data_IF_819286209121
#
_entry.id   IF_819286209121
#
_cell.length_a   1.000
_cell.length_b   1.000
_cell.length_c   1.000
_cell.angle_alpha   90.00
_cell.angle_beta   90.00
_cell.angle_gamma   90.00
#
_symmetry.space_group_name_H-M   'P 1'
#
loop_
_entity.id
_entity.type
_entity.pdbx_description
1 polymer ?
#
# COMPACT_ATOMS: atom_id res chain seq x y z
N UNK A 1 17.93 23.11 -27.07
CA UNK A 1 16.42 23.25 -26.48
C UNK A 1 16.44 22.55 -24.88
N UNK A 2 16.04 22.99 -24.10
CA UNK A 2 15.53 23.29 -22.70
C UNK A 2 14.48 23.01 -22.68
N UNK A 3 13.92 21.98 -22.04
CA UNK A 3 12.18 22.08 -21.87
C UNK A 3 12.31 21.68 -20.19
N UNK A 4 11.50 22.46 -19.93
CA UNK A 4 10.85 22.93 -18.10
C UNK A 4 9.57 21.80 -18.98
N UNK A 5 9.65 21.07 -17.75
CA UNK A 5 8.73 19.82 -17.64
C UNK A 5 7.94 19.43 -16.11
N UNK A 6 6.89 19.67 -16.33
CA UNK A 6 6.23 19.78 -14.82
C UNK A 6 4.90 18.42 -14.79
N UNK A 7 5.70 17.83 -13.73
CA UNK A 7 4.91 16.48 -13.45
C UNK A 7 3.89 16.61 -12.32
N UNK A 8 2.55 16.37 -13.06
CA UNK A 8 1.59 16.19 -11.84
C UNK A 8 1.17 14.83 -10.76
N UNK A 9 1.85 15.07 -10.12
CA UNK A 9 1.70 13.88 -9.19
C UNK A 9 0.35 13.90 -8.00
N UNK A 10 -0.23 13.15 -7.41
CA UNK A 10 -2.17 13.45 -6.70
C UNK A 10 -1.74 14.14 -5.80
N UNK A 11 -0.45 14.19 -4.70
CA UNK A 11 -0.22 15.07 -4.00
C UNK A 11 0.82 16.29 -3.95
N UNK A 12 1.82 16.18 -5.07
CA UNK A 12 2.67 17.10 -5.35
C UNK A 12 2.51 17.36 -6.93
N UNK A 13 3.33 18.70 -7.53
CA UNK A 13 3.64 18.95 -8.88
C UNK A 13 5.18 18.83 -8.88
N UNK A 14 6.03 18.57 -9.77
CA UNK A 14 7.47 18.56 -9.74
C UNK A 14 7.74 19.00 -11.08
N UNK A 15 8.13 20.22 -10.87
CA UNK A 15 8.91 20.74 -12.09
C UNK A 15 10.46 20.57 -12.32
N UNK A 16 10.60 20.27 -13.36
CA UNK A 16 11.89 20.25 -13.62
C UNK A 16 12.58 20.27 -15.10
N UNK A 17 13.73 20.64 -15.30
CA UNK A 17 14.49 20.73 -16.72
C UNK A 17 15.25 19.43 -16.98
N UNK A 18 14.39 19.61 -18.64
CA UNK A 18 14.76 18.31 -19.79
C UNK A 18 15.98 18.95 -20.81
N UNK A 19 17.33 18.40 -20.46
CA UNK A 19 17.87 18.68 -21.99
C UNK A 19 18.13 17.45 -22.67
N UNK A 20 17.72 17.75 -23.84
CA UNK A 20 18.11 17.03 -25.17
C UNK A 20 19.33 17.18 -25.66
N UNK A 21 20.43 15.10 -24.88
CA UNK A 21 21.25 15.51 -25.66
C UNK A 21 22.58 15.16 -24.44
N UNK A 22 22.16 14.96 -23.57
CA UNK A 22 23.25 14.43 -22.54
C UNK A 22 23.20 12.87 -22.35
N UNK A 23 24.65 12.26 -22.35
CA UNK A 23 25.20 10.83 -22.48
C UNK A 23 24.86 10.68 -20.59
N UNK A 24 23.75 10.11 -20.70
CA UNK A 24 23.87 9.43 -19.17
C UNK A 24 25.07 8.99 -18.61
N UNK A 25 25.58 9.75 -17.84
CA UNK A 25 26.83 9.49 -16.64
C UNK A 25 26.70 8.38 -16.41
N UNK A 26 27.33 7.33 -16.41
CA UNK A 26 27.26 5.68 -15.66
C UNK A 26 27.99 6.46 -14.51
N UNK A 27 27.19 6.10 -13.68
CA UNK A 27 27.72 6.44 -12.10
C UNK A 27 28.05 5.34 -11.75
N UNK A 28 29.49 5.02 -11.21
CA UNK A 28 30.07 4.20 -10.87
C UNK A 28 29.23 3.16 -9.91
N UNK A 29 28.30 3.88 -8.64
CA UNK A 29 27.74 3.44 -7.75
C UNK A 29 26.43 2.95 -8.27
N UNK A 30 26.01 3.33 -9.68
CA UNK A 30 24.62 2.46 -9.64
C UNK A 30 25.24 1.03 -10.57
N UNK A 31 26.68 0.61 -11.13
CA UNK A 31 26.89 0.01 -11.73
C UNK A 31 26.99 -1.10 -10.02
N UNK A 32 28.04 -0.62 -9.48
CA UNK A 32 28.08 -1.39 -8.19
C UNK A 32 26.68 -1.68 -7.45
N UNK A 33 25.53 -1.21 -7.54
CA UNK A 33 24.03 -1.49 -6.92
C UNK A 33 23.84 -2.52 -8.23
N UNK A 34 24.12 -2.53 -9.36
CA UNK A 34 23.29 -3.44 -10.55
C UNK A 34 23.88 -5.14 -10.14
N UNK A 35 25.63 -4.59 -9.98
CA UNK A 35 26.27 -6.46 -9.31
C UNK A 35 25.88 -6.33 -8.14
N UNK A 36 25.49 -5.80 -7.14
CA UNK A 36 25.16 -6.46 -5.86
C UNK A 36 23.57 -6.61 -5.98
N UNK A 37 22.66 -6.37 -6.57
CA UNK A 37 21.74 -6.82 -7.23
C UNK A 37 21.34 -8.21 -7.80
N UNK A 38 22.73 -8.35 -8.70
CA UNK A 38 23.02 -9.59 -9.55
C UNK A 38 22.91 -10.82 -8.69
N UNK A 39 24.25 -10.58 -7.52
CA UNK A 39 24.57 -11.44 -6.23
C UNK A 39 23.64 -11.92 -5.72
N UNK A 40 22.45 -10.90 -5.97
CA UNK A 40 21.06 -11.81 -4.61
C UNK A 40 21.21 -10.90 -3.62
N UNK A 41 21.66 -10.44 -2.90
CA UNK A 41 22.16 -9.39 -1.85
C UNK A 41 21.02 -8.22 -1.42
N UNK A 42 19.69 -9.04 -1.29
CA UNK A 42 18.68 -7.97 -1.07
C UNK A 42 19.17 -7.67 0.70
N UNK A 43 18.60 -6.03 1.01
CA UNK A 43 19.20 -5.92 2.40
C UNK A 43 17.91 -5.39 2.67
N UNK A 44 16.71 -6.22 2.61
CA UNK A 44 15.66 -6.15 3.45
C UNK A 44 15.13 -5.27 3.04
N UNK A 45 15.15 -3.62 2.74
CA UNK A 45 14.59 -2.69 2.47
C UNK A 45 14.63 -2.35 1.59
N UNK A 46 13.35 -1.21 1.36
CA UNK A 46 13.25 -0.24 0.04
C UNK A 46 14.12 0.98 0.19
N UNK A 47 15.06 0.83 -0.84
CA UNK A 47 15.98 2.07 -1.40
C UNK A 47 14.77 3.44 -1.82
N UNK A 48 15.51 4.40 -1.17
CA UNK A 48 14.78 5.54 -1.85
C UNK A 48 14.31 5.79 -3.16
N UNK A 49 15.63 4.95 -4.03
CA UNK A 49 14.68 5.52 -5.39
C UNK A 49 13.91 4.06 -6.05
N UNK A 50 13.86 3.42 -5.51
CA UNK A 50 12.77 1.82 -5.54
C UNK A 50 11.36 2.32 -4.58
N UNK A 51 11.43 2.95 -3.63
CA UNK A 51 10.23 3.74 -3.04
C UNK A 51 9.60 4.69 -4.15
N UNK A 52 10.14 5.66 -4.90
CA UNK A 52 9.90 6.67 -5.43
C UNK A 52 9.17 5.76 -6.68
N UNK A 53 9.69 5.03 -7.01
CA UNK A 53 9.14 3.87 -8.15
C UNK A 53 8.22 3.60 -8.08
N UNK A 54 8.14 2.52 -6.94
CA UNK A 54 6.67 1.89 -5.88
C UNK A 54 5.68 2.99 -6.10
N UNK A 55 5.84 3.78 -5.32
CA UNK A 55 5.04 5.46 -5.41
C UNK A 55 4.46 5.56 -6.77
N UNK A 56 5.22 5.62 -8.15
CA UNK A 56 4.75 6.19 -8.91
C UNK A 56 3.41 4.98 -9.35
N UNK A 57 3.67 3.46 -9.58
CA UNK A 57 3.30 2.76 -10.28
C UNK A 57 1.61 2.36 -8.91
N UNK A 58 1.81 2.68 -7.83
CA UNK A 58 0.66 2.79 -7.11
C UNK A 58 -0.19 4.18 -6.94
N UNK A 59 0.30 5.24 -7.57
CA UNK A 59 -0.46 6.26 -7.23
C UNK A 59 -1.33 6.58 -8.68
N UNK A 60 -0.47 6.29 -9.97
CA UNK A 60 -1.06 6.06 -11.54
C UNK A 60 -2.03 4.99 -11.19
N UNK A 61 -2.06 3.85 -10.59
CA UNK A 61 -3.11 3.16 -10.38
C UNK A 61 -4.04 3.10 -9.93
N UNK A 62 -3.90 3.61 -8.50
CA UNK A 62 -4.49 3.67 -7.27
C UNK A 62 -5.74 5.11 -7.60
N UNK A 63 -5.19 6.14 -8.48
CA UNK A 63 -5.78 7.25 -8.93
C UNK A 63 -6.96 7.39 -10.35
N UNK A 64 -6.05 6.28 -11.18
CA UNK A 64 -7.32 6.00 -12.41
C UNK A 64 -8.20 5.46 -11.77
N UNK A 65 -8.41 4.43 -11.13
CA UNK A 65 -9.20 3.76 -10.64
C UNK A 65 -9.98 5.14 -9.76
N UNK A 66 -9.71 5.57 -9.12
CA UNK A 66 -10.87 6.83 -8.44
C UNK A 66 -11.41 7.55 -9.28
N UNK A 67 -10.68 7.98 -10.33
CA UNK A 67 -11.02 8.95 -11.31
C UNK A 67 -12.04 8.00 -12.01
N UNK A 68 -11.97 6.72 -12.27
CA UNK A 68 -12.95 6.21 -13.37
C UNK A 68 -14.15 5.56 -12.93
N UNK A 69 -13.94 4.85 -11.64
CA UNK A 69 -14.89 4.30 -10.66
C UNK A 69 -15.80 5.43 -10.37
N UNK A 70 -17.08 5.62 -10.60
CA UNK A 70 -18.00 6.16 -10.05
C UNK A 70 -19.29 5.42 -9.47
N UNK A 71 -19.45 5.69 -8.61
CA UNK A 71 -21.43 5.52 -8.23
C UNK A 71 -21.03 4.17 -6.92
N UNK A 72 -21.83 3.27 -7.39
CA UNK A 72 -21.85 2.17 -5.94
C UNK A 72 -21.26 0.97 -6.21
N UNK A 73 -20.30 0.73 -5.16
CA UNK A 73 -19.44 -0.30 -5.30
C UNK A 73 -20.33 -1.63 -5.31
N UNK A 74 -20.21 -2.71 -6.11
CA UNK A 74 -20.75 -3.65 -6.25
C UNK A 74 -19.32 -4.78 -6.92
N UNK A 75 -19.96 -6.15 -6.70
CA UNK A 75 -19.25 -7.11 -6.57
C UNK A 75 -18.28 -7.43 -7.71
N UNK A 76 -18.66 -6.87 -8.93
CA UNK A 76 -17.62 -7.13 -10.32
C UNK A 76 -17.07 -5.66 -10.24
N UNK A 77 -17.01 -4.63 -9.70
CA UNK A 77 -16.36 -3.23 -9.77
C UNK A 77 -15.18 -3.36 -9.60
N UNK A 78 -13.98 -3.11 -10.54
CA UNK A 78 -12.81 -2.68 -9.96
C UNK A 78 -12.76 -1.66 -9.22
N UNK A 79 -12.32 -2.49 -8.24
CA UNK A 79 -12.47 -1.43 -6.81
C UNK A 79 -10.65 -1.62 -5.57
N UNK A 80 -9.85 -1.16 -5.61
CA UNK A 80 -9.17 -1.24 -4.90
C UNK A 80 -9.26 -1.17 -2.99
N UNK A 81 -8.74 -3.20 -3.13
CA UNK A 81 -9.18 -3.91 -1.85
C UNK A 81 -7.33 -4.01 -1.44
N UNK A 82 -7.17 -3.19 0.07
CA UNK A 82 -6.21 -3.64 0.83
C UNK A 82 -6.42 -4.94 1.58
N UNK A 83 -5.61 -5.81 1.47
CA UNK A 83 -5.43 -6.86 2.35
C UNK A 83 -3.95 -7.05 2.64
N UNK A 84 -4.24 -7.66 4.45
CA UNK A 84 -3.21 -8.09 5.02
C UNK A 84 -3.07 -9.66 5.54
N UNK A 85 -1.90 -10.69 5.24
CA UNK A 85 -1.56 -11.36 5.42
C UNK A 85 -1.20 -11.81 6.72
N UNK A 86 -1.60 -12.21 7.79
CA UNK A 86 -0.44 -12.47 8.51
C UNK A 86 -0.25 -14.54 9.09
N UNK A 87 0.90 -14.89 9.31
CA UNK A 87 0.74 -16.27 9.72
C UNK A 87 0.46 -16.46 11.23
N UNK A 88 -0.65 -17.82 11.18
CA UNK A 88 -1.36 -17.68 12.47
C UNK A 88 -0.46 -18.47 13.73
N UNK A 89 0.66 -19.03 13.46
CA UNK A 89 2.00 -19.76 14.23
C UNK A 89 2.78 -18.96 13.95
N UNK A 90 4.17 -19.89 14.65
CA UNK A 90 5.64 -19.30 14.37
C UNK A 90 5.81 -19.67 13.07
N UNK A 91 7.07 -18.68 11.84
CA UNK A 91 6.83 -19.48 10.94
C UNK A 91 8.33 -20.71 10.90
N UNK A 92 7.64 -21.98 10.04
CA UNK A 92 8.11 -22.86 9.75
C UNK A 92 9.16 -22.73 8.80
N UNK A 93 8.62 -22.12 8.01
CA UNK A 93 9.45 -22.07 6.34
C UNK A 93 9.99 -20.90 6.50
N UNK A 94 10.82 -20.99 5.33
CA UNK A 94 11.56 -19.46 4.95
C UNK A 94 10.80 -18.53 4.50
N UNK A 95 11.54 -17.40 3.95
CA UNK A 95 10.97 -16.21 3.62
C UNK A 95 10.16 -16.39 1.88
N UNK A 96 11.34 -17.07 1.18
CA UNK A 96 11.06 -17.64 -0.08
C UNK A 96 10.02 -18.43 -0.54
N UNK A 97 10.28 -19.52 0.34
CA UNK A 97 9.03 -20.34 0.13
C UNK A 97 7.37 -19.99 0.43
N UNK A 98 7.77 -19.25 1.77
CA UNK A 98 6.40 -18.32 1.58
C UNK A 98 5.78 -17.35 0.53
N UNK A 99 6.67 -17.01 0.26
CA UNK A 99 6.69 -15.58 -0.89
C UNK A 99 6.29 -16.59 -2.07
N UNK A 100 6.83 -17.59 -2.65
CA UNK A 100 6.65 -18.43 -3.75
C UNK A 100 5.27 -19.18 -3.46
N UNK A 101 5.46 -20.62 -2.58
CA UNK A 101 4.60 -21.19 -2.65
C UNK A 101 3.25 -21.11 -1.94
N UNK A 102 3.20 -20.09 -1.18
CA UNK A 102 2.14 -19.53 -0.31
C UNK A 102 1.07 -18.26 -0.62
N UNK A 103 2.20 -17.29 -0.82
CA UNK A 103 1.85 -15.81 -1.29
C UNK A 103 1.78 -15.73 -2.99
N UNK A 104 2.08 -16.61 -3.29
CA UNK A 104 2.41 -16.78 -5.53
C UNK A 104 1.01 -17.45 -5.59
N UNK A 105 0.69 -18.41 -4.88
CA UNK A 105 -0.38 -19.08 -4.93
C UNK A 105 -1.60 -18.49 -4.88
N UNK A 106 -1.67 -17.90 -3.55
CA UNK A 106 -2.65 -16.91 -3.14
C UNK A 106 -3.08 -15.88 -4.00
N UNK A 107 -2.34 -14.97 -4.63
CA UNK A 107 -2.69 -14.07 -5.54
C UNK A 107 -2.97 -14.82 -6.62
N UNK A 108 -2.51 -16.13 -7.09
CA UNK A 108 -3.37 -16.75 -8.49
C UNK A 108 -4.47 -17.57 -8.32
N UNK A 109 -4.88 -17.78 -6.84
CA UNK A 109 -6.18 -17.67 -6.49
C UNK A 109 -7.48 -16.69 -6.70
N UNK A 110 -6.85 -15.55 -6.28
CA UNK A 110 -7.24 -14.24 -6.38
C UNK A 110 -7.75 -13.75 -7.80
N UNK A 111 -6.99 -14.16 -8.47
CA UNK A 111 -6.79 -13.68 -10.09
C UNK A 111 -7.86 -15.04 -10.97
N UNK A 112 -7.73 -15.89 -10.25
CA UNK A 112 -9.00 -17.32 -11.23
C UNK A 112 -10.04 -17.07 -10.45
N UNK A 113 -10.55 -16.88 -9.08
CA UNK A 113 -11.62 -16.86 -8.57
C UNK A 113 -12.36 -15.26 -8.10
N UNK A 114 -11.55 -14.29 -8.54
CA UNK A 114 -11.86 -13.15 -7.65
C UNK A 114 -11.20 -11.80 -8.81
N UNK A 115 -11.72 -12.50 -10.02
CA UNK A 115 -11.14 -11.65 -11.13
C UNK A 115 -10.32 -10.25 -11.12
N UNK A 116 -9.10 -10.24 -9.86
CA UNK A 116 -8.33 -9.82 -9.91
C UNK A 116 -7.22 -9.62 -10.92
N UNK A 117 -7.22 -8.51 -11.58
CA UNK A 117 -6.24 -8.33 -12.74
C UNK A 117 -5.02 -7.95 -12.58
N UNK A 118 -4.97 -6.90 -11.40
CA UNK A 118 -3.62 -5.87 -10.67
C UNK A 118 -3.14 -6.42 -9.73
N UNK A 119 -2.60 -6.62 -9.25
CA UNK A 119 -1.81 -6.34 -7.99
C UNK A 119 -0.75 -5.69 -7.72
N UNK A 120 -0.53 -5.48 -5.92
CA UNK A 120 0.99 -5.20 -5.46
C UNK A 120 0.79 -5.44 -4.29
N UNK A 121 2.23 -6.13 -3.92
CA UNK A 121 2.19 -6.90 -2.39
C UNK A 121 4.17 -6.49 -2.33
N UNK A 122 3.69 -6.20 -0.50
CA UNK A 122 4.87 -5.99 -0.04
C UNK A 122 4.87 -6.99 1.12
N UNK A 123 6.17 -7.18 1.35
CA UNK A 123 6.60 -8.05 3.07
C UNK A 123 7.02 -7.02 3.96
N UNK A 124 6.91 -7.52 5.10
CA UNK A 124 8.03 -7.00 6.18
C UNK A 124 7.69 -8.15 7.20
N UNK A 125 8.56 -7.45 8.05
CA UNK A 125 9.03 -8.64 9.46
C UNK A 125 7.99 -8.16 10.32
N UNK A 126 7.12 -8.59 11.15
CA UNK A 126 6.11 -8.29 11.73
C UNK A 126 6.97 -8.90 13.64
N UNK A 127 6.65 -8.46 14.66
CA UNK A 127 6.90 -8.26 16.13
C UNK A 127 7.33 -9.31 16.57
N UNK A 128 6.72 -10.51 16.06
CA UNK A 128 6.33 -11.75 16.32
C UNK A 128 7.62 -12.73 15.45
N UNK A 129 8.55 -11.89 14.87
CA UNK A 129 9.15 -12.49 13.81
C UNK A 129 9.06 -12.83 12.25
N UNK A 130 7.52 -13.31 12.20
CA UNK A 130 6.85 -13.93 11.19
C UNK A 130 6.94 -12.49 10.27
N UNK A 131 7.09 -13.75 8.41
CA UNK A 131 6.48 -12.85 7.71
C UNK A 131 5.40 -12.44 7.91
N UNK A 132 5.23 -10.79 7.11
CA UNK A 132 3.71 -10.23 7.24
C UNK A 132 3.54 -9.72 6.03
N UNK A 133 2.17 -10.08 5.04
CA UNK A 133 1.67 -9.16 4.14
C UNK A 133 1.06 -8.12 3.61
N UNK A 134 1.44 -6.74 3.32
CA UNK A 134 0.12 -6.20 3.05
C UNK A 134 0.71 -6.38 1.25
N UNK A 135 -0.65 -6.57 0.73
CA UNK A 135 -1.48 -6.50 -0.59
C UNK A 135 -2.82 -5.83 -1.41
N UNK A 136 -2.30 -4.82 -2.19
CA UNK A 136 -3.44 -4.53 -2.86
C UNK A 136 -3.80 -5.04 -4.30
N UNK A 137 -5.37 -5.25 -4.78
CA UNK A 137 -5.88 -6.01 -5.90
C UNK A 137 -7.15 -4.71 -5.93
N UNK A 138 -7.54 -5.14 -7.19
CA UNK A 138 -8.38 -4.21 -7.55
C UNK A 138 -9.85 -4.71 -7.85
N UNK A 139 -9.83 -5.90 -7.20
CA UNK A 139 -11.36 -6.32 -7.13
C UNK A 139 -11.94 -6.61 -5.79
N UNK A 140 -13.52 -6.38 -5.31
CA UNK A 140 -13.94 -6.41 -4.57
C UNK A 140 -14.10 -7.18 -3.85
N UNK A 141 -13.41 -7.67 -2.87
CA UNK A 141 -13.44 -9.29 -1.93
C UNK A 141 -13.91 -9.52 -0.77
N UNK A 142 -15.53 -10.43 -0.60
CA UNK A 142 -15.22 -10.30 1.10
C UNK A 142 -14.66 -10.66 1.74
N UNK A 143 -14.42 -10.32 2.86
CA UNK A 143 -13.57 -10.79 3.84
C UNK A 143 -12.83 -11.97 4.04
N UNK A 144 -14.14 -12.66 3.93
CA UNK A 144 -14.46 -14.41 4.56
C UNK A 144 -13.93 -14.83 2.90
N UNK A 145 -14.09 -14.37 2.20
CA UNK A 145 -13.46 -15.48 1.00
C UNK A 145 -11.88 -15.52 0.67
N UNK A 146 -11.43 -13.99 1.36
CA UNK A 146 -9.80 -13.63 1.29
C UNK A 146 -9.27 -14.63 2.60
N UNK A 147 -10.24 -14.63 3.77
CA UNK A 147 -9.99 -15.40 5.11
C UNK A 147 -9.60 -17.39 4.69
N UNK A 148 -10.81 -17.65 3.80
CA UNK A 148 -10.94 -19.01 3.35
C UNK A 148 -9.54 -18.83 2.60
N UNK A 149 -9.75 -18.34 1.44
CA UNK A 149 -8.55 -18.82 0.56
C UNK A 149 -7.03 -18.84 1.29
N UNK A 150 -6.75 -17.51 2.37
CA UNK A 150 -5.57 -18.08 3.00
C UNK A 150 -5.40 -18.95 3.66
N UNK A 151 -6.19 -19.33 4.88
CA UNK A 151 -6.40 -20.11 5.43
C UNK A 151 -6.10 -21.56 4.92
N UNK A 152 -6.82 -21.76 3.82
CA UNK A 152 -6.70 -23.27 3.02
C UNK A 152 -5.05 -23.58 2.67
N UNK A 153 -4.68 -22.51 2.47
CA UNK A 153 -3.15 -22.81 1.78
C UNK A 153 -2.63 -23.05 2.63
N UNK A 154 -2.54 -22.11 4.17
CA UNK A 154 -1.64 -22.43 5.42
C UNK A 154 -1.94 -23.79 6.09
N UNK A 155 -3.39 -24.42 5.58
CA UNK A 155 -3.52 -25.24 6.13
C UNK A 155 -2.39 -26.47 5.67
N UNK A 156 -2.52 -26.58 4.41
CA UNK A 156 -1.14 -27.53 3.44
C UNK A 156 -0.17 -27.62 4.22
N UNK A 157 0.26 -26.32 4.65
CA UNK A 157 1.88 -26.00 4.90
C UNK A 157 1.44 -26.13 6.85
N UNK A 158 0.35 -26.91 7.17
CA UNK A 158 0.22 -27.45 8.67
C UNK A 158 0.97 -25.61 9.36
N UNK A 159 0.61 -24.88 9.26
CA UNK A 159 0.25 -23.51 10.22
C UNK A 159 -0.74 -23.71 10.83
N UNK A 160 -1.90 -24.15 10.34
CA UNK A 160 -3.26 -23.89 10.92
C UNK A 160 -3.08 -25.37 12.05
N UNK A 161 -2.69 -26.41 11.98
CA UNK A 161 -2.25 -27.26 13.01
C UNK A 161 -1.68 -27.08 14.26
N UNK A 162 -0.49 -26.58 13.82
CA UNK A 162 0.42 -25.59 14.72
C UNK A 162 -0.27 -24.97 15.26
N UNK A 163 -1.21 -23.91 15.16
CA UNK A 163 -2.09 -22.76 15.82
C UNK A 163 -3.54 -23.73 16.63
N UNK A 164 -3.59 -24.85 16.20
CA UNK A 164 -4.47 -25.19 17.26
C UNK A 164 -4.04 -26.45 18.35
N UNK A 165 -2.89 -26.86 17.95
CA UNK A 165 -2.38 -27.05 19.24
C UNK A 165 -2.15 -26.13 20.24
N UNK A 166 -1.17 -25.26 19.78
CA UNK A 166 -1.02 -23.85 20.67
C UNK A 166 -2.28 -23.59 21.42
N UNK A 167 -3.38 -23.87 21.15
CA UNK A 167 -4.40 -23.58 21.76
C UNK A 167 -4.93 -24.61 22.49
N UNK A 168 -4.76 -25.75 22.38
CA UNK A 168 -4.90 -26.94 22.76
C UNK A 168 -3.56 -26.80 24.27
N UNK A 169 -2.96 -26.51 23.80
CA UNK A 169 -1.81 -26.43 25.15
C UNK A 169 -2.00 -25.29 25.64
N UNK A 170 -2.26 -24.42 25.78
CA UNK A 170 -2.66 -23.29 26.08
C UNK A 170 -3.75 -23.05 27.06
N UNK A 171 -4.77 -23.95 26.56
CA UNK A 171 -6.03 -24.28 27.61
C UNK A 171 -5.92 -25.83 28.02
N UNK A 172 -4.58 -26.28 28.28
CA UNK A 172 -4.89 -27.69 28.56
C UNK A 172 -5.19 -27.78 30.30
N UNK A 173 -4.94 -26.77 30.98
CA UNK A 173 -5.29 -26.24 32.27
C UNK A 173 -7.14 -25.88 32.60
N UNK A 174 -7.60 -25.76 31.41
CA UNK A 174 -9.03 -25.06 31.33
C UNK A 174 -8.42 -23.62 30.55
N UNK A 175 -9.87 -22.95 31.12
CA UNK A 175 -10.15 -21.23 30.20
C UNK A 175 -8.88 -20.54 31.03
N UNK A 176 -8.23 -20.13 30.33
CA UNK A 176 -6.85 -18.80 31.02
C UNK A 176 -7.22 -17.68 29.82
N UNK A 177 -6.85 -16.68 30.49
CA UNK A 177 -7.19 -15.41 30.07
C UNK A 177 -5.62 -14.83 29.22
N UNK A 178 -5.62 -15.09 27.94
CA UNK A 178 -4.45 -13.72 27.55
C UNK A 178 -4.76 -12.67 27.82
N UNK A 179 -3.66 -12.46 28.90
CA UNK A 179 -3.35 -11.35 29.05
C UNK A 179 -2.80 -9.73 27.94
N UNK A 180 -1.93 -10.21 26.83
CA UNK A 180 -1.92 -9.74 25.52
C UNK A 180 -2.99 -9.30 25.13
N UNK A 181 -3.66 -10.05 24.63
CA UNK A 181 -5.04 -9.88 23.85
C UNK A 181 -5.82 -9.31 24.24
N UNK A 182 -6.21 -9.20 26.07
CA UNK A 182 -7.28 -8.38 26.56
C UNK A 182 -6.79 -6.64 26.73
N UNK A 183 -5.09 -6.33 26.53
CA UNK A 183 -4.46 -5.09 26.79
C UNK A 183 -4.75 -4.68 24.92
N UNK A 184 -4.47 -5.44 24.09
CA UNK A 184 -4.80 -5.15 22.60
C UNK A 184 -6.23 -4.85 22.46
N UNK A 185 -7.32 -5.75 22.81
CA UNK A 185 -8.39 -5.47 22.67
C UNK A 185 -9.46 -3.79 23.28
N UNK A 186 -8.60 -3.52 24.71
CA UNK A 186 -8.86 -2.56 25.37
C UNK A 186 -8.52 -1.13 24.62
N UNK A 187 -7.00 -1.40 24.44
CA UNK A 187 -6.46 -0.31 23.52
C UNK A 187 -8.22 -0.05 22.16
N UNK A 188 -7.81 -0.94 21.59
CA UNK A 188 -9.04 -0.71 20.52
C UNK A 188 -9.89 -0.16 20.72
N UNK A 189 -10.88 -1.10 21.26
CA UNK A 189 -12.38 -0.69 21.57
C UNK A 189 -12.31 0.67 22.03
N UNK A 190 -11.09 1.02 23.14
CA UNK A 190 -11.31 2.62 23.51
C UNK A 190 -10.76 3.49 22.83
N UNK A 191 -10.17 3.22 22.07
CA UNK A 191 -9.86 4.60 20.74
C UNK A 191 -11.15 4.62 19.55
N UNK A 192 -12.10 3.55 19.50
CA UNK A 192 -13.07 3.56 18.45
C UNK A 192 -13.96 4.42 19.73
N UNK A 193 -14.25 4.05 21.05
CA UNK A 193 -15.19 4.99 21.90
C UNK A 193 -15.17 6.46 22.49
N UNK A 194 -13.37 6.82 21.85
CA UNK A 194 -13.08 8.16 21.70
C UNK A 194 -13.34 9.11 20.53
N UNK A 195 -12.97 8.15 19.42
CA UNK A 195 -13.40 8.84 18.39
C UNK A 195 -15.54 9.07 17.86
N UNK A 196 -16.30 7.78 18.92
CA UNK A 196 -17.44 8.15 18.96
C UNK A 196 -17.76 9.29 19.73
N UNK A 197 -16.99 9.90 20.60
CA UNK A 197 -17.06 11.12 21.09
C UNK A 197 -17.39 10.23 23.08
N UNK A 198 -17.15 8.97 22.94
CA UNK A 198 -17.84 8.34 24.28
C UNK A 198 -16.00 8.11 24.94
N UNK A 199 -16.58 8.42 26.66
CA UNK A 199 -15.71 8.41 28.10
C UNK A 199 -15.42 6.45 27.63
N UNK A 200 -14.07 5.89 27.56
CA UNK A 200 -14.24 4.48 27.79
C UNK A 200 -14.14 4.02 29.00
N UNK A 201 -14.30 2.97 29.60
CA UNK A 201 -14.05 2.46 30.52
C UNK A 201 -13.72 1.17 30.43
N UNK A 202 -12.26 1.50 31.35
CA UNK A 202 -11.14 0.50 31.08
C UNK A 202 -11.80 -1.10 31.93
N UNK A 203 -12.16 -0.66 32.89
CA UNK A 203 -13.02 -2.37 33.46
C UNK A 203 -13.92 -3.03 33.11
N UNK A 204 -14.91 -2.37 32.22
CA UNK A 204 -16.10 -2.85 31.58
C UNK A 204 -15.20 -3.73 30.09
N UNK A 205 -14.29 -2.77 29.59
CA UNK A 205 -13.36 -3.48 28.70
C UNK A 205 -12.85 -4.88 28.80
N UNK A 206 -12.45 -4.87 29.43
CA UNK A 206 -11.41 -5.84 30.17
C UNK A 206 -12.13 -6.94 30.45
N UNK A 207 -13.39 -6.63 30.77
CA UNK A 207 -14.44 -7.84 31.34
C UNK A 207 -15.22 -8.21 29.61
N UNK A 208 -15.47 -7.21 29.18
CA UNK A 208 -15.85 -7.68 27.71
C UNK A 208 -14.93 -8.71 26.92
N UNK A 209 -13.44 -8.47 26.90
CA UNK A 209 -12.53 -8.75 26.18
C UNK A 209 -12.17 -10.37 26.92
N UNK A 210 -12.32 -10.47 28.20
CA UNK A 210 -12.64 -11.99 28.95
C UNK A 210 -13.94 -12.19 28.64
N UNK A 211 -14.98 -12.25 28.11
CA UNK A 211 -16.21 -12.72 28.07
C UNK A 211 -16.13 -13.36 26.58
N UNK A 212 -15.23 -12.70 25.50
CA UNK A 212 -14.73 -12.74 24.38
C UNK A 212 -14.28 -13.62 24.53
N UNK A 213 -13.09 -13.72 24.96
CA UNK A 213 -11.81 -15.17 25.23
C UNK A 213 -12.68 -16.20 25.70
N UNK A 214 -13.36 -16.40 26.12
CA UNK A 214 -14.26 -17.01 26.78
C UNK A 214 -15.15 -17.90 25.95
N UNK A 215 -15.75 -16.90 25.18
CA UNK A 215 -16.63 -17.51 24.31
C UNK A 215 -15.84 -18.34 23.47
N UNK A 216 -14.92 -17.60 22.64
CA UNK A 216 -13.91 -18.46 21.16
C UNK A 216 -13.27 -19.97 22.43
N UNK A 217 -12.96 -20.24 23.67
CA UNK A 217 -12.89 -21.24 24.28
C UNK A 217 -13.83 -22.29 24.40
N UNK A 218 -14.88 -21.77 24.76
CA UNK A 218 -16.10 -22.92 25.24
C UNK A 218 -16.53 -23.55 23.41
N UNK A 219 -16.20 -22.51 22.14
CA UNK A 219 -16.59 -23.01 21.05
C UNK A 219 -15.42 -23.64 20.39
N UNK A 220 -14.17 -23.31 20.84
CA UNK A 220 -13.39 -24.44 20.50
C UNK A 220 -13.35 -26.23 21.45
N UNK A 221 -13.52 -25.56 22.39
CA UNK A 221 -13.37 -27.08 23.28
C UNK A 221 -14.87 -28.19 22.45
N UNK A 222 -15.56 -27.87 21.54
CA UNK A 222 -17.05 -28.43 21.44
C UNK A 222 -16.23 -29.55 20.83
N UNK A 223 -15.17 -29.31 19.80
CA UNK A 223 -14.40 -30.59 18.88
C UNK A 223 -12.67 -29.97 19.10
N UNK A 224 -12.61 -30.26 20.68
CA UNK A 224 -10.90 -30.21 20.51
C UNK A 224 -10.33 -29.06 19.72
N UNK A 225 -10.95 -27.88 19.59
CA UNK A 225 -10.41 -26.91 18.66
C UNK A 225 -10.09 -27.37 16.95
N UNK A 226 -10.49 -28.56 16.91
CA UNK A 226 -9.89 -29.04 15.68
C UNK A 226 -10.61 -28.43 14.10
N UNK A 227 -12.01 -27.81 14.46
CA UNK A 227 -12.08 -26.66 13.72
C UNK A 227 -12.18 -25.21 13.31
N UNK A 228 -11.06 -24.88 14.27
CA UNK A 228 -11.13 -23.25 14.86
C UNK A 228 -9.91 -22.95 13.87
N UNK A 229 -10.04 -22.02 13.49
CA UNK A 229 -9.48 -20.99 12.27
C UNK A 229 -9.26 -19.61 12.52
N UNK A 230 -7.95 -19.83 12.60
CA UNK A 230 -7.27 -18.53 12.72
C UNK A 230 -7.66 -17.14 11.96
N UNK A 231 -7.39 -15.95 13.01
CA UNK A 231 -7.77 -14.81 12.03
C UNK A 231 -6.80 -13.69 11.05
N UNK A 232 -6.34 -14.76 10.25
CA UNK A 232 -4.92 -14.47 9.20
C UNK A 232 -4.77 -13.72 8.17
N UNK A 233 -6.04 -13.03 8.50
CA UNK A 233 -6.18 -11.68 7.32
C UNK A 233 -6.82 -10.80 8.05
N UNK A 234 -6.83 -9.33 7.08
CA UNK A 234 -7.14 -8.33 7.57
C UNK A 234 -7.57 -8.05 5.97
N UNK A 235 -8.92 -7.16 6.24
CA UNK A 235 -9.27 -5.71 5.30
C UNK A 235 -9.25 -4.19 5.42
N UNK A 236 -8.62 -3.41 4.89
CA UNK A 236 -8.56 -1.95 5.50
C UNK A 236 -9.75 -1.69 4.70
N UNK A 237 -10.46 -0.66 5.41
CA UNK A 237 -12.00 -0.13 5.03
C UNK A 237 -11.13 1.23 4.51
N UNK A 238 -11.30 1.64 2.86
CA UNK A 238 -11.04 3.00 2.30
C UNK A 238 -11.97 3.50 1.92
N UNK A 239 -12.92 3.51 1.94
CA UNK A 239 -14.66 4.34 1.58
C UNK A 239 -14.44 5.70 2.67
N UNK A 240 -13.90 5.82 3.45
CA UNK A 240 -13.75 6.97 4.56
C UNK A 240 -12.43 7.67 4.43
N UNK A 241 -11.35 7.02 3.36
CA UNK A 241 -10.15 7.66 3.38
C UNK A 241 -10.17 9.25 2.54
N UNK A 242 -9.28 9.99 3.08
CA UNK A 242 -9.66 11.34 2.24
C UNK A 242 -8.22 11.16 0.46
N UNK A 243 -7.81 10.37 1.06
CA UNK A 243 -7.10 10.33 0.07
C UNK A 243 -6.55 8.08 0.09
N UNK A 244 -6.98 7.57 -0.90
CA UNK A 244 -7.01 6.14 -0.93
C UNK A 244 -5.03 5.85 -1.41
N UNK A 245 -4.63 6.74 -2.01
CA UNK A 245 -3.27 6.46 -2.41
C UNK A 245 -2.83 6.67 -1.75
N UNK A 246 -2.75 7.73 -0.65
CA UNK A 246 -1.59 8.32 0.35
C UNK A 246 -1.73 7.28 1.34
N UNK A 247 -2.50 6.85 1.33
CA UNK A 247 -2.91 5.34 2.69
C UNK A 247 -1.88 4.17 2.53
N UNK A 248 -3.12 4.17 0.95
CA UNK A 248 -2.04 2.95 0.97
C UNK A 248 -0.35 2.62 0.21
N UNK A 249 -0.22 3.79 -0.17
CA UNK A 249 1.57 4.00 -0.68
C UNK A 249 2.26 4.24 1.12
N UNK A 250 1.56 5.12 1.92
CA UNK A 250 1.83 4.99 3.13
C UNK A 250 2.51 4.04 3.82
N UNK A 251 1.89 2.46 3.54
CA UNK A 251 2.33 1.15 4.21
C UNK A 251 2.87 0.70 3.61
N UNK A 252 2.85 0.49 1.86
CA UNK A 252 3.57 -0.06 0.58
C UNK A 252 4.80 0.39 0.48
N UNK A 253 4.91 1.41 0.97
CA UNK A 253 6.09 2.24 0.74
C UNK A 253 7.29 3.05 2.13
N UNK A 254 6.25 2.36 3.48
CA UNK A 254 6.97 2.54 4.41
C UNK A 254 8.47 2.69 4.25
N UNK A 255 9.29 4.27 5.02
CA UNK A 255 10.86 3.77 5.22
C UNK A 255 11.39 3.04 6.64
N UNK A 256 12.32 1.54 6.02
CA UNK A 256 12.70 1.21 7.04
C UNK A 256 14.09 1.97 7.58
N UNK A 257 14.04 3.08 7.80
CA UNK A 257 14.88 3.89 8.12
C UNK A 257 15.43 2.95 9.33
N UNK A 258 16.38 2.63 10.00
CA UNK A 258 16.99 2.89 11.05
C UNK A 258 16.94 3.38 12.03
N UNK A 259 17.59 4.94 11.99
CA UNK A 259 17.59 6.24 12.46
C UNK A 259 16.16 7.06 12.74
N UNK A 260 15.61 6.61 12.34
CA UNK A 260 14.01 7.52 11.70
C UNK A 260 13.13 6.92 12.57
N UNK A 261 13.37 5.46 12.40
CA UNK A 261 12.53 4.54 13.84
C UNK A 261 12.72 4.60 15.12
N UNK A 262 14.23 4.56 15.42
CA UNK A 262 14.40 4.66 16.84
C UNK A 262 13.65 6.06 17.85
N UNK A 263 13.52 6.93 16.90
CA UNK A 263 13.17 8.28 17.15
C UNK A 263 11.71 8.44 17.62
N UNK A 264 10.98 7.59 17.30
CA UNK A 264 9.38 7.67 17.21
C UNK A 264 8.56 7.23 18.28
N UNK A 265 8.93 6.05 18.87
CA UNK A 265 8.87 4.76 19.21
C UNK A 265 9.75 4.24 20.05
N UNK A 266 10.22 4.34 21.77
CA UNK A 266 10.95 3.38 22.14
C UNK A 266 10.96 1.70 22.19
N UNK A 267 10.55 1.15 21.00
CA UNK A 267 10.20 -0.20 20.60
C UNK A 267 11.14 -0.93 19.88
N UNK A 268 11.51 -1.59 20.55
CA UNK A 268 12.96 -2.69 19.55
C UNK A 268 12.24 -2.74 17.87
N UNK A 269 12.56 -2.04 16.81
CA UNK A 269 12.13 -2.63 15.63
C UNK A 269 12.99 -3.22 15.22
N UNK A 270 12.68 -4.80 15.24
CA UNK A 270 13.26 -5.87 14.65
C UNK A 270 14.13 -6.07 14.40
N UNK A 271 15.11 -6.04 14.18
CA UNK A 271 16.27 -6.53 12.94
C UNK A 271 16.38 -7.19 11.99
N UNK A 272 15.03 -7.75 12.04
CA UNK A 272 15.12 -9.65 11.02
C UNK A 272 14.99 -8.73 9.61
N UNK A 273 15.92 -8.78 9.01
CA UNK A 273 16.10 -8.76 7.53
C UNK A 273 15.00 -9.99 6.87
N UNK A 274 14.09 -9.93 5.80
CA UNK A 274 13.62 -10.22 5.15
C UNK A 274 14.47 -10.92 4.15
N UNK A 275 14.46 -12.05 3.47
CA UNK A 275 15.46 -12.99 3.28
C UNK A 275 15.01 -12.71 1.02
N UNK A 276 15.74 -12.40 0.60
CA UNK A 276 15.24 -12.39 -0.94
C UNK A 276 14.04 -11.03 -1.24
N UNK A 277 13.60 -10.87 -2.04
CA UNK A 277 12.53 -9.79 -3.35
C UNK A 277 11.68 -9.63 -1.78
N UNK A 278 11.24 -8.13 -1.27
CA UNK A 278 10.39 -8.10 -0.29
C UNK A 278 8.90 -7.02 -1.11
N UNK A 279 9.43 -6.78 -2.37
CA UNK A 279 7.56 -6.33 -2.89
C UNK A 279 8.05 -7.01 -4.22
N UNK A 280 6.31 -7.12 -5.20
CA UNK A 280 6.24 -7.46 -6.35
C UNK A 280 4.47 -6.89 -6.44
N UNK A 281 4.50 -6.77 -7.95
CA UNK A 281 3.55 -6.27 -8.41
C UNK A 281 2.88 -7.16 -9.81
N UNK A 282 2.03 -6.55 -10.36
CA UNK A 282 2.01 -6.96 -12.06
C UNK A 282 2.53 -6.42 -13.13
N UNK A 283 3.09 -6.98 -14.11
CA UNK A 283 4.00 -6.01 -14.79
C UNK A 283 2.82 -4.90 -15.54
N UNK A 284 1.66 -4.98 -16.22
CA UNK A 284 0.97 -3.80 -16.54
C UNK A 284 1.36 -2.67 -15.61
N UNK A 285 1.25 -2.69 -14.49
CA UNK A 285 1.79 -1.55 -13.50
C UNK A 285 2.65 -0.69 -13.71
N UNK A 286 3.76 -1.99 -14.00
CA UNK A 286 5.45 -0.82 -14.31
C UNK A 286 5.62 -0.03 -15.76
N UNK A 287 4.84 0.05 -16.71
CA UNK A 287 4.45 0.98 -17.11
C UNK A 287 3.79 2.60 -17.12
N UNK A 288 3.38 2.42 -15.94
CA UNK A 288 2.52 3.76 -15.34
C UNK A 288 3.54 4.80 -15.32
N UNK A 289 3.07 6.00 -15.92
CA UNK A 289 3.48 7.63 -15.61
C UNK A 289 2.84 8.55 -15.06
N UNK A 290 3.15 9.07 -14.53
CA UNK A 290 2.69 10.94 -13.91
C UNK A 290 1.99 11.80 -15.46
N UNK A 291 1.03 11.77 -15.36
CA UNK A 291 0.70 13.08 -16.25
C UNK A 291 1.64 14.53 -16.35
N UNK A 292 1.84 14.52 -17.17
CA UNK A 292 3.36 15.53 -17.39
C UNK A 292 2.78 16.78 -18.76
N UNK A 293 3.25 17.86 -18.45
CA UNK A 293 2.96 19.01 -19.25
C UNK A 293 4.42 19.33 -19.63
N UNK A 294 4.64 19.92 -20.26
CA UNK A 294 5.56 21.26 -20.80
C UNK A 294 5.18 22.62 -20.42
N UNK A 295 5.83 23.32 -19.58
CA UNK A 295 5.86 24.49 -19.10
C UNK A 295 6.20 25.45 -20.04
N UNK A 296 7.57 25.38 -20.48
CA UNK A 296 8.50 26.14 -21.47
C UNK A 296 9.10 25.69 -21.93
N UNK A 297 9.89 26.13 -23.07
CA UNK A 297 10.82 25.60 -24.35
C UNK A 297 11.43 26.90 -24.67
N UNK A 298 12.79 26.49 -24.18
CA UNK A 298 14.01 27.68 -24.11
C UNK A 298 14.93 26.96 -25.23
N UNK A 299 14.99 27.60 -25.99
CA UNK A 299 15.69 27.54 -27.48
C UNK A 299 16.57 28.60 -27.90
N UNK A 300 17.60 28.90 -28.81
CA UNK A 300 19.12 29.52 -28.72
C UNK A 300 18.34 30.66 -29.08
N UNK A 301 17.32 31.00 -29.84
CA UNK A 301 16.54 32.75 -30.02
C UNK A 301 14.93 32.73 -29.69
N UNK A 302 14.61 31.40 -29.32
CA UNK A 302 13.16 31.48 -28.64
C UNK A 302 13.05 30.74 -27.79
N UNK A 303 11.92 31.24 -26.72
CA UNK A 303 11.19 30.82 -25.38
C UNK A 303 9.54 30.85 -25.78
N UNK A 304 9.21 29.47 -25.67
CA UNK A 304 7.69 29.18 -25.76
C UNK A 304 6.87 28.86 -24.34
N UNK A 305 6.25 29.40 -23.38
CA UNK A 305 5.85 29.48 -22.48
C UNK A 305 3.92 28.51 -22.66
N UNK A 306 3.72 27.35 -21.96
CA UNK A 306 2.79 27.12 -21.49
C UNK A 306 1.76 27.99 -20.42
N UNK A 307 1.14 28.79 -20.87
CA UNK A 307 0.48 30.28 -20.06
C UNK A 307 -0.61 29.50 -19.19
N UNK A 308 -1.30 28.71 -19.31
CA UNK A 308 -2.06 27.66 -18.64
C UNK A 308 -1.43 27.48 -17.02
N UNK A 309 -0.09 26.37 -18.16
CA UNK A 309 0.68 25.98 -16.91
C UNK A 309 1.67 26.70 -15.96
N UNK A 310 1.85 27.40 -16.26
CA UNK A 310 2.35 28.79 -16.11
C UNK A 310 1.78 29.30 -14.74
N UNK A 311 0.42 29.61 -15.09
CA UNK A 311 -0.47 30.26 -14.36
C UNK A 311 -0.59 29.49 -12.94
N UNK A 312 -1.01 28.34 -13.48
CA UNK A 312 -1.27 27.22 -12.15
C UNK A 312 0.19 27.40 -11.14
N UNK A 313 0.79 27.18 -11.96
CA UNK A 313 1.81 27.18 -11.07
C UNK A 313 2.76 28.34 -9.79
N UNK A 314 2.04 29.48 -10.73
CA UNK A 314 2.07 30.69 -10.07
C UNK A 314 1.20 30.86 -8.87
N UNK A 315 -0.08 29.89 -9.39
CA UNK A 315 -1.25 30.42 -7.97
C UNK A 315 -0.48 29.43 -7.06
N UNK A 316 -0.32 28.10 -7.37
CA UNK A 316 0.42 26.84 -6.17
C UNK A 316 1.43 27.87 -5.31
N UNK A 317 2.48 28.97 -6.11
CA UNK A 317 3.30 29.67 -5.06
C UNK A 317 2.70 30.36 -4.43
N UNK A 318 1.51 31.08 -4.10
CA UNK A 318 1.04 32.23 -4.02
C UNK A 318 -0.07 31.17 -2.31
N UNK A 319 -0.14 30.16 -2.72
CA UNK A 319 -1.54 29.56 -1.67
C UNK A 319 -0.51 28.85 -1.17
N UNK A 320 0.50 28.26 -1.25
CA UNK A 320 1.37 27.02 -0.19
C UNK A 320 2.37 28.16 0.31
N UNK A 321 2.62 27.69 1.54
CA UNK A 321 3.72 28.18 2.53
C UNK A 321 5.17 27.65 1.81
N UNK A 322 5.71 29.05 2.34
CA UNK A 322 7.16 28.46 1.93
C UNK A 322 7.86 27.29 2.03
N UNK A 323 7.28 26.29 3.15
CA UNK A 323 7.90 25.36 3.88
C UNK A 323 7.36 24.03 2.53
N UNK A 324 6.19 24.35 1.95
CA UNK A 324 5.24 23.31 0.93
C UNK A 324 6.13 23.66 -0.22
N UNK A 325 7.49 24.73 -0.45
CA UNK A 325 7.51 24.80 -1.81
C UNK A 325 9.25 24.59 -1.61
N UNK A 326 9.39 23.47 -2.79
CA UNK A 326 11.54 23.36 -2.22
C UNK A 326 11.64 23.78 -3.69
N UNK A 327 12.78 24.52 -4.00
CA UNK A 327 13.38 24.64 -4.99
C UNK A 327 14.56 24.66 -5.10
N UNK A 328 14.93 24.10 -6.12
CA UNK A 328 16.54 23.80 -6.20
C UNK A 328 16.92 23.97 -7.66
N UNK A 329 18.54 24.16 -8.13
CA UNK A 329 19.02 24.21 -9.68
C UNK A 329 18.09 24.20 -10.58
N UNK A 330 17.94 22.26 -10.21
CA UNK A 330 17.48 21.51 -11.67
C UNK A 330 15.61 21.21 -11.51
N UNK A 331 15.10 21.87 -10.16
CA UNK A 331 13.68 21.31 -9.74
C UNK A 331 13.49 22.54 -9.00
N UNK A 332 11.64 22.06 -9.24
CA UNK A 332 10.80 22.75 -7.94
C UNK A 332 10.00 21.62 -7.64
N UNK A 333 9.37 21.41 -6.14
CA UNK A 333 8.55 20.41 -6.04
C UNK A 333 7.34 21.78 -5.19
N UNK A 334 6.39 21.35 -5.18
CA UNK A 334 4.93 21.98 -4.51
C UNK A 334 4.35 20.73 -4.35
N UNK A 335 4.57 20.60 -2.94
CA UNK A 335 3.85 19.79 -2.05
C UNK A 335 2.44 20.29 -1.33
N UNK A 336 1.52 19.37 -1.72
CA UNK A 336 0.04 19.42 -1.75
C UNK A 336 -0.43 18.80 -0.54
N UNK A 337 -1.48 20.07 0.34
CA UNK A 337 -2.54 19.61 1.16
C UNK A 337 -3.68 18.93 1.04
N UNK A 338 -4.05 19.53 0.05
CA UNK A 338 -5.06 18.78 -1.01
C UNK A 338 -4.80 17.99 -2.19
N UNK A 339 -5.53 17.17 -2.83
CA UNK A 339 -5.29 16.79 -3.84
C UNK A 339 -5.53 17.30 -4.82
N UNK A 340 -4.54 17.33 -6.20
CA UNK A 340 -3.82 17.85 -7.05
C UNK A 340 -5.32 18.66 -7.91
N UNK A 341 -6.25 17.43 -8.40
CA UNK A 341 -7.39 17.16 -9.03
C UNK A 341 -8.36 18.45 -8.56
N UNK A 342 -8.48 18.62 -7.22
CA UNK A 342 -9.07 19.88 -6.72
C UNK A 342 -9.07 20.89 -7.03
N UNK A 343 -7.66 21.03 -6.55
CA UNK A 343 -7.12 22.83 -7.01
C UNK A 343 -6.76 23.01 -8.66
N UNK A 344 -6.89 21.66 -9.40
CA UNK A 344 -6.88 22.21 -10.98
C UNK A 344 -8.43 22.00 -11.34
N UNK A 345 -8.86 21.84 -10.58
CA UNK A 345 -10.16 21.96 -10.76
C UNK A 345 -10.89 23.28 -10.86
N UNK A 346 -10.19 24.29 -9.32
CA UNK A 346 -10.72 25.45 -9.24
C UNK A 346 -9.80 26.80 -10.02
N UNK A 347 -8.61 25.51 -10.30
CA UNK A 347 -7.57 27.29 -10.68
C UNK A 347 -7.17 26.67 -12.41
N UNK A 348 -7.36 25.56 -13.03
CA UNK A 348 -6.78 25.55 -14.24
C UNK A 348 -7.80 24.44 -14.94
N UNK A 349 -9.19 24.49 -15.31
CA UNK A 349 -9.94 23.91 -16.00
C UNK A 349 -9.62 22.95 -17.02
N UNK A 350 -9.08 23.66 -17.92
CA UNK A 350 -8.47 22.65 -19.04
C UNK A 350 -7.35 21.97 -18.45
N UNK A 351 -6.25 22.36 -17.92
CA UNK A 351 -5.43 21.01 -17.57
C UNK A 351 -6.24 20.38 -16.23
N UNK A 352 -6.93 20.36 -15.82
CA UNK A 352 -7.81 19.52 -15.23
C UNK A 352 -8.21 18.48 -15.76
N UNK A 353 -8.70 18.83 -17.14
CA UNK A 353 -9.55 17.92 -18.23
C UNK A 353 -8.44 16.85 -18.68
N UNK A 354 -7.36 17.27 -18.82
CA UNK A 354 -6.33 16.71 -19.60
C UNK A 354 -5.62 15.91 -18.08
N UNK A 355 -5.65 16.25 -17.21
CA UNK A 355 -5.74 15.38 -16.11
C UNK A 355 -6.30 14.23 -15.84
N UNK A 356 -7.23 14.55 -16.16
CA UNK A 356 -8.38 13.34 -16.09
C UNK A 356 -8.56 12.79 -17.43
N UNK A 357 -8.56 12.94 -17.68
CA UNK A 357 -7.84 12.09 -19.36
C UNK A 357 -6.74 11.28 -19.27
N UNK A 358 -6.00 11.83 -19.24
CA UNK A 358 -4.47 10.55 -18.53
C UNK A 358 -5.23 9.70 -17.42
N UNK A 359 -5.79 10.30 -16.87
CA UNK A 359 -5.98 8.69 -15.89
C UNK A 359 -7.22 7.90 -16.26
N UNK A 360 -8.32 8.05 -16.81
CA UNK A 360 -9.06 6.95 -18.14
C UNK A 360 -8.42 6.63 -19.08
N UNK A 361 -7.55 7.34 -19.77
CA UNK A 361 -6.76 6.45 -20.37
C UNK A 361 -5.83 5.63 -19.62
N UNK A 362 -5.09 6.04 -18.82
CA UNK A 362 -4.36 4.71 -17.91
C UNK A 362 -5.44 3.92 -17.69
N UNK A 363 -6.95 4.10 -17.24
CA UNK A 363 -7.85 2.96 -16.82
C UNK A 363 -8.25 1.99 -17.49
N UNK A 364 -8.45 2.57 -18.98
CA UNK A 364 -8.71 1.87 -20.69
C UNK A 364 -7.23 1.13 -20.36
N UNK A 365 -6.27 1.34 -20.65
CA UNK A 365 -5.12 0.78 -21.08
C UNK A 365 -5.20 -0.87 -20.06
N UNK A 366 -4.82 -0.50 -18.60
CA UNK A 366 -5.14 -1.45 -17.74
C UNK A 366 -6.57 -2.47 -17.60
N UNK A 367 -8.13 -2.15 -17.66
CA UNK A 367 -9.06 -2.85 -17.95
C UNK A 367 -9.80 -2.53 -19.39
N UNK A 368 -9.78 -1.84 -20.20
CA UNK A 368 -10.16 -2.04 -21.76
C UNK A 368 -10.81 -3.02 -22.24
N UNK A 369 -10.11 -4.28 -22.09
CA UNK A 369 -10.65 -5.36 -22.30
C UNK A 369 -11.60 -6.09 -21.39
N UNK A 370 -11.63 -5.23 -20.54
CA UNK A 370 -12.75 -6.28 -19.49
C UNK A 370 -14.15 -5.52 -19.85
N UNK A 371 -14.24 -3.98 -20.38
CA UNK A 371 -15.51 -3.72 -20.26
C UNK A 371 -16.41 -4.23 -21.74
N UNK A 372 -15.48 -5.12 -22.73
CA UNK A 372 -16.17 -6.10 -23.92
C UNK A 372 -16.98 -6.99 -22.77
N UNK A 373 -16.78 -7.37 -21.88
CA UNK A 373 -17.16 -9.19 -21.39
C UNK A 373 -18.23 -9.19 -20.07
N UNK A 374 -18.35 -7.47 -19.88
CA UNK A 374 -19.92 -7.75 -19.52
C UNK A 374 -21.45 -6.84 -20.21
N UNK A 375 -21.32 -6.56 -21.63
CA UNK A 375 -22.39 -6.50 -22.05
C UNK A 375 -22.90 -7.74 -22.63
#
# INVERSE_FOLDING_TARGET
MIESIALFKPHSVVVYQSFEGGRTQENAASLENLEKGAKGDYNGYMSPATRRQVKKYLDNWLLSMTITTTGKITRNSIYPTFITLTLPAAQAHDDNDIKRNMLGYFITQLKRYHHVKNYFWRAEPQQNDNIHFHLVVDAYIHHAQVKKAWNSILDQYGYLETYRQNLREHYRAGFQINGQEAKQYIKREAEKLTRAGKKPNEKVLYWASVTQQRQRYERGQRDNFNTTQPNSTDIHKLKKLRSITAYISKYLTKANDVDSQMKEKGRDFMDRKINGRIWGCSDDLKTLTYHAETVAIEDFDMSTTNDEVKNYLDKLAQVLKAEDVIKDENFTVYRLNVENRKLMQEHAPSLHHRYQTHYNNTFLQLYGSLQTSFT
#
